data_IF_756581914739
#
_entry.id   IF_756581914739
#
_cell.length_a   1.000
_cell.length_b   1.000
_cell.length_c   1.000
_cell.angle_alpha   90.00
_cell.angle_beta   90.00
_cell.angle_gamma   90.00
#
_symmetry.space_group_name_H-M   'P 1'
#
loop_
_entity.id
_entity.type
_entity.pdbx_description
1 polymer ?
#
# COMPACT_ATOMS: atom_id res chain seq x y z
N UNK A 1 16.44 -13.95 -17.35
CA UNK A 1 16.43 -12.66 -18.69
C UNK A 1 16.64 -11.17 -18.13
N UNK A 2 17.51 -10.48 -18.55
CA UNK A 2 17.72 -9.44 -18.62
C UNK A 2 16.53 -8.58 -19.41
N UNK A 3 16.15 -7.40 -19.43
CA UNK A 3 15.28 -6.31 -20.01
C UNK A 3 15.44 -6.36 -21.40
N UNK A 4 17.08 -6.56 -21.98
CA UNK A 4 17.30 -6.25 -23.23
C UNK A 4 16.89 -8.05 -24.17
N UNK A 5 17.45 -8.82 -23.32
CA UNK A 5 16.81 -9.97 -23.59
C UNK A 5 15.33 -9.92 -23.87
N UNK A 6 14.37 -10.07 -23.17
CA UNK A 6 12.97 -9.74 -23.22
C UNK A 6 12.86 -9.36 -24.45
N UNK A 7 13.14 -7.84 -24.42
CA UNK A 7 13.15 -7.17 -25.67
C UNK A 7 13.06 -7.59 -27.22
N UNK A 8 14.41 -8.19 -27.15
CA UNK A 8 15.02 -8.83 -27.85
C UNK A 8 14.02 -10.49 -28.45
N UNK A 9 13.69 -10.84 -27.79
CA UNK A 9 12.43 -12.10 -28.03
C UNK A 9 11.23 -11.69 -28.33
N UNK A 10 10.87 -10.27 -27.76
CA UNK A 10 9.19 -9.86 -27.55
C UNK A 10 9.18 -9.05 -28.79
N UNK A 11 10.22 -8.28 -29.42
CA UNK A 11 10.18 -7.21 -30.59
C UNK A 11 10.31 -8.14 -31.88
N UNK A 12 9.03 -7.68 -32.89
CA UNK A 12 9.51 -7.83 -34.20
C UNK A 12 8.93 -9.33 -34.61
N UNK A 13 7.72 -10.23 -33.50
CA UNK A 13 7.78 -11.18 -33.57
C UNK A 13 6.50 -11.12 -34.07
N UNK A 14 5.92 -10.50 -34.79
CA UNK A 14 4.57 -10.35 -35.40
C UNK A 14 3.79 -10.50 -34.57
N UNK A 15 2.27 -11.39 -34.91
CA UNK A 15 1.19 -11.69 -33.82
C UNK A 15 1.87 -12.99 -33.24
N UNK A 16 2.65 -13.70 -33.12
CA UNK A 16 3.00 -15.03 -32.78
C UNK A 16 3.53 -14.90 -31.15
N UNK A 17 3.20 -15.86 -30.74
CA UNK A 17 3.02 -15.71 -28.57
C UNK A 17 4.74 -16.32 -28.82
N UNK A 18 4.91 -15.42 -27.62
CA UNK A 18 6.24 -15.00 -27.12
C UNK A 18 6.97 -16.88 -27.01
N UNK A 19 5.71 -17.96 -26.53
CA UNK A 19 6.46 -18.94 -26.52
C UNK A 19 6.91 -19.98 -27.53
N UNK A 20 6.09 -19.54 -28.82
CA UNK A 20 5.90 -19.57 -30.01
C UNK A 20 7.43 -19.35 -30.27
N UNK A 21 8.16 -17.99 -30.48
CA UNK A 21 8.93 -17.28 -30.45
C UNK A 21 10.47 -17.79 -29.89
N UNK A 22 10.44 -18.12 -28.52
CA UNK A 22 11.23 -18.79 -27.79
C UNK A 22 11.76 -19.94 -28.57
N UNK A 23 10.59 -21.12 -28.85
CA UNK A 23 10.98 -22.33 -29.46
C UNK A 23 11.85 -22.06 -30.55
N UNK A 24 11.34 -21.38 -31.47
CA UNK A 24 12.30 -20.86 -32.73
C UNK A 24 13.44 -20.20 -32.59
N UNK A 25 13.63 -19.86 -31.45
CA UNK A 25 14.75 -19.29 -31.43
C UNK A 25 15.87 -20.17 -30.01
N UNK A 26 15.41 -21.49 -29.83
CA UNK A 26 15.67 -21.84 -29.00
C UNK A 26 17.30 -21.88 -28.73
N UNK A 27 18.19 -22.11 -30.29
CA UNK A 27 19.31 -21.90 -30.03
C UNK A 27 19.84 -20.50 -29.88
N UNK A 28 19.29 -19.47 -29.94
CA UNK A 28 19.61 -18.06 -29.11
C UNK A 28 19.57 -18.45 -27.91
N UNK A 29 18.25 -18.61 -27.07
CA UNK A 29 18.11 -18.34 -25.72
C UNK A 29 18.06 -20.22 -25.43
N UNK A 30 18.82 -20.74 -25.54
CA UNK A 30 19.52 -22.11 -25.23
C UNK A 30 18.52 -22.08 -23.22
N UNK A 31 19.35 -21.52 -22.50
CA UNK A 31 19.17 -21.76 -20.85
C UNK A 31 17.58 -21.38 -20.91
N UNK A 32 17.02 -20.94 -21.26
CA UNK A 32 15.39 -20.22 -21.11
C UNK A 32 14.51 -21.06 -21.16
N UNK A 33 14.84 -21.38 -22.54
CA UNK A 33 14.11 -23.17 -23.26
C UNK A 33 14.15 -23.92 -22.35
N UNK A 34 14.99 -24.52 -22.46
CA UNK A 34 15.35 -25.43 -21.26
C UNK A 34 14.86 -25.33 -20.02
N UNK A 35 14.87 -24.58 -19.70
CA UNK A 35 14.17 -24.16 -18.05
C UNK A 35 12.32 -24.10 -18.35
N UNK A 36 12.10 -23.38 -19.16
CA UNK A 36 10.63 -23.32 -19.28
C UNK A 36 9.98 -24.65 -19.88
N UNK A 37 10.83 -25.34 -20.55
CA UNK A 37 10.35 -26.60 -21.37
C UNK A 37 10.17 -27.62 -20.15
N UNK A 38 11.45 -27.33 -19.40
CA UNK A 38 11.29 -28.56 -18.45
C UNK A 38 10.44 -28.44 -17.26
N UNK A 39 9.91 -26.70 -17.08
CA UNK A 39 8.97 -26.70 -16.04
C UNK A 39 7.24 -27.14 -17.22
N UNK A 40 7.51 -27.08 -18.00
CA UNK A 40 5.83 -27.11 -18.87
C UNK A 40 6.00 -28.89 -18.72
N UNK A 41 7.24 -29.82 -18.95
CA UNK A 41 6.82 -31.44 -18.82
C UNK A 41 6.68 -31.89 -17.22
N UNK A 42 6.75 -31.01 -16.19
CA UNK A 42 6.69 -31.07 -15.08
C UNK A 42 5.21 -30.34 -14.64
N UNK A 43 4.55 -30.09 -15.04
CA UNK A 43 3.23 -29.39 -14.74
C UNK A 43 2.13 -30.23 -14.18
N UNK A 44 2.02 -31.29 -14.72
CA UNK A 44 1.18 -32.41 -15.10
C UNK A 44 1.43 -33.49 -13.92
N UNK A 45 2.51 -33.56 -13.19
CA UNK A 45 3.11 -34.63 -12.21
C UNK A 45 3.18 -33.57 -10.97
N UNK A 46 3.67 -32.09 -10.60
CA UNK A 46 4.12 -31.69 -9.91
C UNK A 46 2.62 -31.06 -9.24
N UNK A 47 2.92 -31.49 -7.46
CA UNK A 47 1.87 -30.54 -7.06
C UNK A 47 2.08 -28.72 -6.95
N UNK A 48 1.48 -28.14 -7.08
CA UNK A 48 1.42 -26.43 -6.44
C UNK A 48 3.03 -26.04 -6.01
N UNK A 49 2.80 -26.34 -4.82
CA UNK A 49 3.85 -26.02 -4.04
C UNK A 49 5.37 -26.72 -4.41
N UNK A 50 5.34 -27.96 -4.81
CA UNK A 50 6.20 -28.40 -5.49
C UNK A 50 7.05 -27.83 -6.81
N UNK A 51 6.07 -27.63 -7.24
CA UNK A 51 6.38 -26.89 -8.87
C UNK A 51 6.64 -25.39 -8.25
N UNK A 52 6.68 -24.40 -7.58
CA UNK A 52 6.79 -22.93 -7.08
C UNK A 52 8.56 -23.47 -6.18
N UNK A 53 8.43 -24.67 -5.40
CA UNK A 53 9.76 -25.08 -4.73
C UNK A 53 11.01 -25.00 -5.64
N UNK A 54 10.61 -25.90 -6.69
CA UNK A 54 11.45 -26.29 -8.01
C UNK A 54 11.85 -24.90 -8.53
N UNK A 55 10.76 -23.91 -8.47
CA UNK A 55 11.76 -22.75 -9.41
C UNK A 55 12.63 -21.76 -8.92
N UNK A 56 11.54 -21.85 -7.45
CA UNK A 56 12.45 -20.91 -6.35
C UNK A 56 14.20 -21.38 -5.93
N UNK A 57 14.21 -22.73 -6.19
CA UNK A 57 15.14 -23.33 -5.44
C UNK A 57 16.20 -23.57 -6.29
N UNK A 58 15.74 -24.87 -7.27
CA UNK A 58 16.36 -25.18 -8.37
C UNK A 58 16.88 -24.59 -9.81
N UNK A 59 15.95 -23.27 -9.77
CA UNK A 59 16.63 -22.54 -11.11
C UNK A 59 16.63 -21.05 -10.52
N UNK A 60 16.65 -21.06 -8.97
CA UNK A 60 17.42 -19.84 -8.23
C UNK A 60 16.58 -19.07 -8.52
N UNK A 61 15.09 -19.09 -8.91
CA UNK A 61 14.02 -17.73 -8.70
C UNK A 61 14.07 -16.76 -7.52
N UNK A 62 13.79 -17.34 -6.44
CA UNK A 62 14.02 -16.38 -5.19
C UNK A 62 15.14 -15.64 -4.97
N UNK A 63 16.67 -16.24 -5.33
CA UNK A 63 17.54 -15.60 -5.41
C UNK A 63 17.48 -14.17 -6.22
N UNK A 64 17.00 -14.56 -7.54
CA UNK A 64 16.80 -13.43 -8.64
C UNK A 64 15.50 -12.53 -8.44
N UNK A 65 14.79 -12.86 -7.89
CA UNK A 65 13.71 -12.28 -7.78
C UNK A 65 13.99 -11.12 -6.21
N UNK A 66 14.76 -11.66 -5.26
CA UNK A 66 15.41 -10.58 -4.78
C UNK A 66 16.38 -9.83 -4.70
N UNK A 67 17.28 -10.27 -5.56
CA UNK A 67 18.25 -9.05 -5.85
C UNK A 67 17.78 -7.80 -7.16
N UNK A 68 16.71 -8.59 -8.08
CA UNK A 68 16.06 -7.36 -8.72
C UNK A 68 14.61 -6.43 -7.83
N UNK A 69 14.24 -7.04 -7.22
CA UNK A 69 12.92 -6.49 -6.13
C UNK A 69 13.50 -6.14 -5.13
N UNK A 70 14.79 -6.34 -4.35
CA UNK A 70 14.84 -5.89 -2.74
C UNK A 70 14.25 -7.20 -1.90
N UNK A 71 14.92 -7.32 -0.77
CA UNK A 71 14.26 -8.37 0.30
C UNK A 71 12.37 -8.05 0.42
N UNK A 72 12.18 -7.00 0.43
CA UNK A 72 10.42 -7.34 0.45
C UNK A 72 9.99 -8.45 -0.42
N UNK A 73 10.28 -8.78 -1.57
CA UNK A 73 10.18 -10.02 -2.24
C UNK A 73 10.01 -11.22 -1.30
N UNK A 74 10.60 -11.05 -0.31
CA UNK A 74 11.00 -12.68 0.25
C UNK A 74 9.22 -12.85 0.93
N UNK A 75 8.75 -11.76 1.77
CA UNK A 75 7.27 -11.80 2.48
C UNK A 75 6.44 -12.52 1.26
N UNK A 76 6.59 -12.09 0.16
CA UNK A 76 5.55 -11.93 -0.91
C UNK A 76 5.67 -13.88 -1.47
N UNK A 77 7.14 -14.39 -1.39
CA UNK A 77 7.35 -15.18 -1.64
C UNK A 77 6.67 -16.87 -0.93
N UNK A 78 7.07 -16.23 0.66
CA UNK A 78 6.65 -16.85 1.14
C UNK A 78 5.51 -17.16 2.03
N UNK A 79 4.32 -16.43 1.56
CA UNK A 79 3.12 -16.00 1.36
C UNK A 79 2.26 -16.78 0.54
N UNK A 80 3.13 -16.62 -0.85
CA UNK A 80 2.68 -17.36 -1.89
C UNK A 80 2.98 -18.97 -1.65
N UNK A 81 3.89 -19.71 -1.15
CA UNK A 81 4.33 -20.98 -0.51
C UNK A 81 3.56 -21.57 0.51
N UNK A 82 3.25 -20.71 1.56
CA UNK A 82 1.96 -21.23 2.53
C UNK A 82 0.65 -20.81 1.77
N UNK A 83 0.65 -20.35 0.72
CA UNK A 83 -1.15 -20.53 -0.02
C UNK A 83 -1.46 -21.70 -1.19
N UNK A 84 -0.15 -22.10 -1.55
CA UNK A 84 -0.14 -23.05 -1.67
C UNK A 84 0.05 -24.47 -1.09
N UNK A 85 0.70 -24.40 -0.01
CA UNK A 85 0.18 -25.49 1.04
C UNK A 85 -0.95 -25.97 1.54
N UNK A 86 -1.76 -24.43 1.68
CA UNK A 86 -3.14 -24.45 2.43
C UNK A 86 -3.86 -24.99 1.06
N UNK A 87 -4.02 -24.20 0.11
CA UNK A 87 -4.73 -25.32 -1.19
C UNK A 87 -4.31 -26.61 -1.15
N UNK A 88 -3.37 -26.82 -1.02
CA UNK A 88 -3.31 -28.52 -1.09
C UNK A 88 -4.50 -29.39 -0.19
N UNK A 89 -4.41 -28.82 1.27
CA UNK A 89 -4.59 -29.40 2.48
C UNK A 89 -6.01 -29.63 2.06
N UNK A 90 -7.05 -28.30 1.19
CA UNK A 90 -8.15 -28.27 1.72
C UNK A 90 -9.45 -28.76 -0.23
N UNK A 91 -8.03 -28.52 -1.47
CA UNK A 91 -8.78 -29.03 -2.11
C UNK A 91 -7.64 -30.00 -3.35
N UNK A 92 -8.40 -30.50 -4.27
CA UNK A 92 -7.31 -31.40 -4.91
C UNK A 92 -6.21 -30.80 -5.90
N UNK A 93 -5.17 -30.98 -5.54
CA UNK A 93 -4.05 -30.71 -6.32
C UNK A 93 -3.80 -30.89 -7.19
N UNK A 94 -3.51 -29.37 -8.44
CA UNK A 94 -3.85 -29.15 -9.57
C UNK A 94 -3.19 -27.33 -10.19
N UNK A 95 -2.87 -27.70 -10.56
CA UNK A 95 -1.90 -25.77 -11.24
C UNK A 95 -2.99 -25.16 -10.98
N UNK A 96 -4.11 -25.45 -12.64
CA UNK A 96 -5.27 -25.14 -12.67
C UNK A 96 -6.10 -24.16 -11.68
N UNK A 97 -6.38 -25.29 -10.77
CA UNK A 97 -7.09 -25.14 -9.95
C UNK A 97 -6.66 -24.04 -8.38
N UNK A 98 -5.20 -23.93 -8.82
CA UNK A 98 -4.61 -23.29 -7.10
C UNK A 98 -4.72 -21.69 -8.04
N UNK A 99 -4.65 -21.57 -9.53
CA UNK A 99 -4.32 -20.51 -10.11
C UNK A 99 -5.94 -19.82 -10.16
N UNK A 100 -6.90 -20.70 -10.14
CA UNK A 100 -8.02 -20.20 -9.90
C UNK A 100 -8.45 -19.79 -8.66
N UNK A 101 -8.12 -20.54 -7.97
CA UNK A 101 -8.59 -20.49 -6.21
C UNK A 101 -7.81 -19.13 -6.03
N UNK A 102 -6.26 -19.02 -6.09
CA UNK A 102 -5.85 -17.59 -5.78
C UNK A 102 -6.46 -16.87 -6.13
N UNK A 103 -6.74 -16.29 -7.51
CA UNK A 103 -7.90 -15.38 -8.45
C UNK A 103 -8.89 -14.42 -7.80
N UNK A 104 -9.81 -16.05 -7.59
CA UNK A 104 -11.01 -16.08 -7.10
C UNK A 104 -11.20 -15.35 -5.54
N UNK A 105 -10.20 -15.98 -4.51
CA UNK A 105 -10.25 -15.50 -3.30
C UNK A 105 -9.60 -14.15 -2.52
N UNK A 106 -9.60 -13.59 -3.59
CA UNK A 106 -8.97 -11.87 -2.66
C UNK A 106 -7.92 -11.99 -1.86
N UNK A 107 -7.27 -12.79 -2.04
CA UNK A 107 -5.79 -12.59 -0.27
C UNK A 107 -5.38 -11.16 -0.81
N UNK A 108 -5.44 -10.79 0.35
CA UNK A 108 -4.10 -9.52 0.87
C UNK A 108 -3.42 -10.23 1.43
N UNK A 109 -2.58 -10.06 0.87
CA UNK A 109 -1.32 -10.21 1.57
C UNK A 109 -0.18 -8.98 2.54
N UNK A 110 -1.22 -9.16 4.02
CA UNK A 110 -0.56 -8.32 5.12
C UNK A 110 0.66 -8.07 5.32
N UNK A 111 1.62 -7.47 4.68
CA UNK A 111 2.92 -7.06 4.96
C UNK A 111 3.09 -7.62 6.66
N UNK A 112 3.63 -8.31 7.15
CA UNK A 112 4.75 -8.15 8.50
C UNK A 112 5.11 -6.93 8.48
N UNK A 113 4.94 -5.74 8.98
CA UNK A 113 6.38 -4.84 9.06
C UNK A 113 7.06 -5.83 10.27
N UNK A 114 7.83 -6.13 9.98
CA UNK A 114 9.40 -6.80 10.82
C UNK A 114 9.79 -5.75 11.44
N UNK A 115 10.10 -5.76 12.68
CA UNK A 115 10.85 -4.48 13.41
C UNK A 115 12.44 -4.42 13.32
N UNK A 116 12.12 -3.90 11.73
CA UNK A 116 13.99 -3.31 11.51
C UNK A 116 14.32 -2.33 11.82
N UNK A 117 15.21 -2.47 13.12
CA UNK A 117 15.73 -1.58 13.25
C UNK A 117 16.56 -0.63 12.18
N UNK A 118 16.39 1.12 12.24
CA UNK A 118 17.03 2.04 11.62
C UNK A 118 16.16 1.98 10.03
N UNK A 119 14.72 1.92 9.52
CA UNK A 119 13.71 2.15 9.03
C UNK A 119 13.39 3.14 8.81
N UNK A 120 12.81 3.77 7.84
CA UNK A 120 11.59 4.44 7.31
C UNK A 120 10.58 4.08 6.77
N UNK A 121 9.22 4.07 8.08
CA UNK A 121 8.30 3.72 8.07
C UNK A 121 7.05 4.65 7.29
N UNK A 122 6.66 3.79 6.02
CA UNK A 122 5.53 4.88 5.47
C UNK A 122 4.25 3.89 5.76
N UNK A 123 3.52 4.47 6.42
CA UNK A 123 2.51 4.00 6.67
C UNK A 123 0.79 5.03 6.85
N UNK A 124 -0.44 4.59 6.83
CA UNK A 124 -1.50 5.49 7.19
C UNK A 124 -2.11 5.93 8.73
N UNK A 125 -2.03 6.73 8.92
CA UNK A 125 -2.31 6.68 10.18
C UNK A 125 -3.40 5.90 10.84
N UNK A 126 -4.06 5.39 10.35
CA UNK A 126 -4.97 4.07 11.05
C UNK A 126 -3.98 2.75 11.19
N UNK A 127 -3.44 2.57 10.33
CA UNK A 127 -2.12 1.15 10.50
C UNK A 127 -0.93 2.31 11.64
N UNK A 128 -0.63 3.10 11.77
CA UNK A 128 -0.19 3.33 12.95
C UNK A 128 -0.49 3.24 14.43
N UNK A 129 -1.56 3.28 14.28
CA UNK A 129 -2.35 2.87 15.47
C UNK A 129 -1.50 1.37 16.64
N UNK A 130 -1.20 2.17 17.91
CA UNK A 130 -0.56 1.26 18.99
C UNK A 130 0.98 0.72 18.15
N UNK A 131 1.30 1.38 17.28
CA UNK A 131 3.07 1.63 17.26
C UNK A 131 3.14 3.01 17.44
N UNK A 132 4.49 3.33 18.04
CA UNK A 132 5.13 4.23 18.48
C UNK A 132 6.63 4.76 17.16
N UNK A 133 7.25 5.70 17.64
CA UNK A 133 8.24 6.23 16.95
C UNK A 133 8.93 7.38 17.73
N UNK A 134 10.21 7.56 17.63
CA UNK A 134 10.78 8.53 18.03
C UNK A 134 10.46 9.85 17.61
N UNK A 135 10.54 9.81 16.00
CA UNK A 135 10.37 10.84 14.61
C UNK A 135 8.77 10.37 14.35
N UNK A 136 7.91 11.83 14.20
CA UNK A 136 6.62 11.10 12.91
C UNK A 136 6.56 12.14 12.54
N UNK A 137 6.58 12.40 11.07
CA UNK A 137 6.26 13.09 9.90
C UNK A 137 4.76 13.20 9.36
N UNK A 138 4.20 14.38 9.11
CA UNK A 138 2.98 14.27 8.63
C UNK A 138 3.00 15.29 7.66
N UNK A 139 3.68 14.67 6.09
CA UNK A 139 4.40 15.53 4.92
C UNK A 139 2.69 15.99 4.39
N UNK A 140 1.90 15.91 4.54
CA UNK A 140 1.18 16.48 3.47
C UNK A 140 -1.01 16.72 4.13
N UNK A 141 -0.50 17.57 4.77
CA UNK A 141 -1.48 18.46 5.97
C UNK A 141 -2.38 19.43 5.41
N UNK A 142 -2.30 19.82 4.26
CA UNK A 142 -2.92 20.88 3.85
C UNK A 142 -4.41 21.02 3.41
N UNK A 143 -4.71 19.38 3.06
CA UNK A 143 -6.00 18.92 2.65
C UNK A 143 -7.11 18.43 3.44
N UNK A 144 -8.40 19.24 3.33
CA UNK A 144 -9.29 18.78 3.87
C UNK A 144 -9.98 17.92 2.72
N UNK A 145 -9.65 16.57 2.96
CA UNK A 145 -10.90 15.46 2.47
C UNK A 145 -11.81 15.37 3.39
N UNK A 146 -13.03 15.93 3.41
CA UNK A 146 -14.85 15.70 3.87
C UNK A 146 -15.72 15.44 2.66
N UNK A 147 -15.91 14.52 2.62
CA UNK A 147 -16.88 14.53 1.15
C UNK A 147 -17.66 13.24 1.02
N UNK A 148 -18.92 13.63 1.10
CA UNK A 148 -19.91 12.59 1.48
C UNK A 148 -20.23 11.66 -0.02
N UNK A 149 -19.63 10.54 -0.30
CA UNK A 149 -19.62 9.88 -1.52
C UNK A 149 -20.55 8.74 -1.74
N UNK A 150 -21.14 8.48 -0.51
CA UNK A 150 -22.94 7.83 -0.46
C UNK A 150 -23.60 8.09 -1.78
N UNK A 151 -24.46 7.67 -2.28
CA UNK A 151 -25.36 7.66 -3.55
C UNK A 151 -26.31 7.68 -2.08
N UNK A 152 -26.22 7.14 -1.35
CA UNK A 152 -27.57 6.89 -0.71
C UNK A 152 -27.01 7.44 1.12
N UNK A 153 -27.67 8.46 1.40
CA UNK A 153 -27.81 8.80 2.87
C UNK A 153 -28.25 8.22 3.76
N UNK A 154 -28.03 7.46 4.58
CA UNK A 154 -28.56 6.67 6.21
C UNK A 154 -29.10 7.95 7.07
N UNK A 155 -29.86 8.06 7.70
CA UNK A 155 -30.28 9.00 8.93
C UNK A 155 -30.45 7.64 9.78
N UNK A 156 -31.03 8.42 11.21
CA UNK A 156 -31.67 7.51 12.07
C UNK A 156 -32.99 6.72 11.63
N UNK A 157 -34.13 7.40 11.27
CA UNK A 157 -35.31 6.59 10.80
C UNK A 157 -35.38 6.50 9.34
N UNK A 158 -34.52 7.32 8.40
CA UNK A 158 -35.10 7.80 6.84
C UNK A 158 -33.35 7.03 5.79
N UNK A 159 -33.34 6.64 5.20
CA UNK A 159 -32.66 6.59 3.90
C UNK A 159 -33.00 7.74 2.95
N UNK A 160 -32.03 8.43 2.42
CA UNK A 160 -32.55 9.84 1.14
C UNK A 160 -31.36 9.29 0.03
N UNK A 161 -31.49 9.64 -0.75
CA UNK A 161 -30.54 10.38 -2.33
C UNK A 161 -29.97 10.90 -1.96
N UNK A 162 -28.45 11.02 -2.35
CA UNK A 162 -27.70 11.80 -2.26
C UNK A 162 -27.90 12.81 -3.41
N UNK A 163 -28.82 14.06 -3.14
CA UNK A 163 -28.62 15.39 -4.71
C UNK A 163 -28.03 16.37 -4.68
N UNK A 164 -27.99 16.46 -6.01
CA UNK A 164 -26.60 17.81 -5.77
C UNK A 164 -27.81 18.41 -5.00
N UNK A 165 -26.05 19.53 -4.76
CA UNK A 165 -26.38 20.94 -3.80
C UNK A 165 -27.88 21.72 -4.71
N UNK A 166 -28.51 22.07 -3.99
CA UNK A 166 -29.99 23.20 -5.21
C UNK A 166 -31.52 22.18 -4.52
N UNK A 167 -31.15 20.96 -4.68
CA UNK A 167 -31.85 19.74 -5.18
C UNK A 167 -32.59 18.96 -3.61
N UNK A 168 -31.70 19.31 -2.76
CA UNK A 168 -32.00 18.87 -1.67
C UNK A 168 -33.10 18.96 -0.62
N UNK A 169 -33.94 18.33 -0.32
CA UNK A 169 -34.66 18.69 1.17
C UNK A 169 -34.37 18.84 2.36
N UNK A 170 -35.25 19.42 2.96
CA UNK A 170 -34.53 19.48 4.39
C UNK A 170 -33.95 18.44 5.53
N UNK A 171 -34.67 17.58 5.28
CA UNK A 171 -34.01 16.48 5.86
C UNK A 171 -33.18 15.68 5.45
N UNK A 172 -32.45 15.87 4.18
CA UNK A 172 -31.57 15.39 3.69
C UNK A 172 -30.25 16.45 3.93
N UNK A 173 -30.32 17.78 4.19
CA UNK A 173 -29.62 18.72 4.35
C UNK A 173 -29.62 18.63 5.96
N UNK A 174 -30.16 18.33 6.77
CA UNK A 174 -29.63 17.58 8.13
C UNK A 174 -28.83 16.74 8.10
N UNK A 175 -29.39 15.23 7.53
CA UNK A 175 -28.37 14.22 7.44
C UNK A 175 -26.85 14.61 6.88
N UNK A 176 -27.30 15.24 5.84
CA UNK A 176 -25.93 15.53 5.37
C UNK A 176 -25.04 16.47 6.63
N UNK A 177 -25.46 17.41 6.93
CA UNK A 177 -24.62 17.98 8.10
C UNK A 177 -24.23 17.45 9.10
N UNK A 178 -25.05 16.25 9.67
CA UNK A 178 -24.46 15.44 11.20
C UNK A 178 -23.20 14.70 10.32
N UNK A 179 -23.78 13.95 9.37
CA UNK A 179 -22.85 13.12 8.40
C UNK A 179 -21.28 13.74 8.13
N UNK A 180 -21.49 15.20 7.81
CA UNK A 180 -19.98 16.14 7.65
C UNK A 180 -19.44 16.56 9.43
N UNK A 181 -19.79 16.49 10.58
CA UNK A 181 -19.68 16.98 11.52
C UNK A 181 -19.23 15.64 11.91
N UNK A 182 -20.17 14.12 11.84
CA UNK A 182 -19.25 13.18 11.98
C UNK A 182 -17.97 12.97 11.80
N UNK A 183 -17.34 12.76 10.31
CA UNK A 183 -16.39 12.77 9.50
C UNK A 183 -15.13 14.05 9.82
N UNK A 184 -15.59 15.50 10.43
CA UNK A 184 -14.52 16.39 11.00
C UNK A 184 -14.38 15.70 12.14
N UNK A 185 -15.31 15.05 13.39
CA UNK A 185 -14.84 14.86 14.75
C UNK A 185 -13.74 13.37 14.17
N UNK A 186 -13.86 13.04 13.68
CA UNK A 186 -13.52 11.63 13.41
C UNK A 186 -11.52 12.14 12.25
N UNK A 187 -11.80 13.01 11.93
CA UNK A 187 -10.37 13.40 11.19
C UNK A 187 -9.80 14.07 12.56
N UNK A 188 -10.43 14.66 13.38
CA UNK A 188 -10.08 15.88 14.44
C UNK A 188 -9.14 14.17 15.22
N UNK A 189 -9.86 12.98 15.38
CA UNK A 189 -9.44 12.04 16.34
C UNK A 189 -8.00 11.52 16.01
N UNK A 190 -8.59 11.42 14.49
CA UNK A 190 -7.21 10.82 13.78
C UNK A 190 -6.00 11.60 13.69
N UNK A 191 -6.37 12.74 14.10
CA UNK A 191 -5.16 13.97 14.11
C UNK A 191 -4.55 13.69 15.51
N UNK A 192 -5.11 13.81 16.55
CA UNK A 192 -4.62 13.03 17.62
C UNK A 192 -4.23 11.81 17.73
N UNK A 193 -4.31 11.19 17.32
CA UNK A 193 -3.63 9.83 16.95
C UNK A 193 -2.38 9.71 16.33
N UNK A 194 -2.07 10.47 15.03
CA UNK A 194 -1.11 11.11 14.77
C UNK A 194 -0.54 11.57 15.62
N UNK A 195 -0.97 12.78 16.38
CA UNK A 195 0.14 13.43 16.93
C UNK A 195 0.62 12.71 18.02
N UNK A 196 -0.04 11.69 18.73
CA UNK A 196 0.71 10.81 19.89
C UNK A 196 1.30 9.73 19.82
N UNK A 197 1.45 9.43 18.47
CA UNK A 197 2.85 8.44 17.82
C UNK A 197 4.00 8.75 17.97
N UNK A 198 4.06 10.32 18.43
CA UNK A 198 5.50 10.71 18.02
C UNK A 198 6.25 10.47 19.83
N UNK A 199 6.69 10.07 19.89
CA UNK A 199 7.83 9.97 21.36
C UNK A 199 8.70 11.51 21.51
N UNK A 200 9.27 11.91 20.43
CA UNK A 200 9.70 13.00 20.47
C UNK A 200 9.78 14.11 19.92
N UNK A 201 9.56 13.91 18.64
CA UNK A 201 9.67 14.90 17.20
C UNK A 201 8.07 14.23 16.63
N UNK A 202 7.05 15.71 16.06
CA UNK A 202 6.08 16.37 15.79
C UNK A 202 6.97 16.88 15.12
N UNK A 203 6.08 16.65 13.14
CA UNK A 203 6.59 17.45 12.51
C UNK A 203 5.16 17.59 11.22
N UNK A 204 4.77 18.44 11.67
CA UNK A 204 3.95 18.35 9.96
C UNK A 204 3.92 19.50 8.90
N UNK A 205 4.15 19.12 8.01
CA UNK A 205 4.39 19.65 7.03
C UNK A 205 3.40 20.32 5.58
N UNK A 206 2.96 20.89 4.88
CA UNK A 206 2.45 21.45 4.20
C UNK A 206 2.75 21.87 2.56
N UNK A 207 2.64 21.52 1.40
CA UNK A 207 2.80 22.47 0.69
C UNK A 207 1.71 22.99 -0.48
N UNK A 208 1.58 23.63 -1.30
CA UNK A 208 0.96 24.50 -2.04
C UNK A 208 -0.34 24.94 -1.36
N UNK A 209 -1.96 25.39 -1.74
CA UNK A 209 -2.70 26.00 -1.46
C UNK A 209 -3.03 25.07 -0.32
N UNK A 210 -3.54 26.09 0.92
CA UNK A 210 -4.51 25.39 1.95
C UNK A 210 -5.93 25.43 1.89
N UNK A 211 -6.44 24.33 2.25
CA UNK A 211 -7.62 23.89 2.58
C UNK A 211 -8.58 24.57 4.20
N UNK A 212 -9.23 25.40 3.62
CA UNK A 212 -9.69 25.92 5.00
C UNK A 212 -10.37 24.30 5.77
N UNK A 213 -10.08 24.96 7.53
CA UNK A 213 -10.03 24.15 8.53
C UNK A 213 -9.13 22.98 8.03
N UNK A 214 -8.09 23.17 7.59
CA UNK A 214 -6.95 21.58 6.96
C UNK A 214 -6.69 21.28 8.44
N UNK A 215 -5.93 20.40 8.84
CA UNK A 215 -4.64 20.07 9.48
C UNK A 215 -3.63 21.19 10.21
N UNK A 216 -3.25 21.70 9.06
CA UNK A 216 -1.82 22.28 9.27
C UNK A 216 -2.55 24.10 9.59
N UNK A 217 -3.82 24.08 9.34
CA UNK A 217 -4.25 25.59 10.36
C UNK A 217 -4.59 25.38 11.25
N UNK A 218 -4.92 24.10 11.77
CA UNK A 218 -5.49 23.94 13.21
C UNK A 218 -3.94 23.40 13.88
N UNK A 219 -3.28 23.16 13.35
CA UNK A 219 -1.67 22.64 14.16
C UNK A 219 -0.92 24.29 14.58
N UNK A 220 -0.92 25.11 13.16
CA UNK A 220 -0.50 26.70 13.06
C UNK A 220 -1.34 27.03 14.40
N UNK A 221 -2.79 27.10 14.38
CA UNK A 221 -3.27 28.04 15.06
C UNK A 221 -2.75 27.79 16.49
N UNK A 222 -3.38 26.92 17.27
CA UNK A 222 -3.16 25.97 18.25
C UNK A 222 -1.29 26.57 18.74
N UNK A 223 -0.21 26.68 17.95
CA UNK A 223 0.96 26.42 18.09
C UNK A 223 1.55 27.90 18.44
N UNK A 224 0.75 29.28 17.19
CA UNK A 224 0.60 30.48 17.33
C UNK A 224 -0.23 31.22 19.01
N UNK A 225 -1.10 30.48 19.49
CA UNK A 225 -1.62 30.53 20.69
C UNK A 225 -1.05 29.59 21.92
N UNK A 226 0.12 28.85 21.77
CA UNK A 226 1.08 28.65 22.73
C UNK A 226 2.54 29.76 22.61
N UNK A 227 3.68 29.21 23.35
CA UNK A 227 4.82 29.35 23.58
C UNK A 227 5.63 29.12 22.02
N UNK A 228 5.24 28.97 21.43
CA UNK A 228 6.00 28.58 19.97
C UNK A 228 6.72 29.72 19.38
N UNK A 229 7.58 29.52 18.67
CA UNK A 229 8.69 30.13 18.49
C UNK A 229 9.11 30.37 16.80
N UNK A 230 9.09 31.40 16.43
CA UNK A 230 9.34 31.32 14.59
C UNK A 230 10.94 30.53 14.39
N UNK A 231 10.97 29.84 13.54
CA UNK A 231 12.39 29.14 13.31
C UNK A 231 12.44 29.36 11.61
N UNK A 232 13.59 29.11 11.66
CA UNK A 232 13.85 29.19 9.92
C UNK A 232 13.79 27.32 9.64
N UNK A 233 13.51 26.91 8.84
CA UNK A 233 14.04 25.41 9.08
C UNK A 233 14.65 25.18 7.10
N UNK A 234 15.30 24.04 6.63
CA UNK A 234 15.73 24.32 5.77
C UNK A 234 14.48 24.15 4.06
N UNK A 235 12.96 23.97 4.75
CA UNK A 235 11.97 24.34 4.13
C UNK A 235 11.44 25.79 3.84
N UNK A 236 12.07 26.36 4.76
CA UNK A 236 11.08 27.61 5.02
C UNK A 236 11.01 27.68 6.28
N UNK A 237 10.15 29.25 6.73
CA UNK A 237 10.04 29.48 8.02
C UNK A 237 8.65 28.62 8.27
N UNK A 238 8.74 28.56 9.69
CA UNK A 238 8.08 27.56 10.46
C UNK A 238 7.70 27.99 11.92
N UNK A 239 6.91 27.14 12.93
CA UNK A 239 7.06 27.53 14.41
C UNK A 239 7.25 26.20 15.37
N UNK A 240 8.30 26.60 15.83
CA UNK A 240 8.49 25.38 17.06
C UNK A 240 8.32 25.44 17.86
N UNK A 241 7.56 24.62 18.74
CA UNK A 241 7.27 24.52 20.25
C UNK A 241 7.98 23.30 20.55
N UNK A 242 8.96 23.49 21.96
CA UNK A 242 9.86 22.61 22.90
C UNK A 242 9.59 22.88 24.07
N UNK A 243 9.69 21.55 24.48
CA UNK A 243 8.93 21.44 26.55
C UNK A 243 10.21 20.01 26.71
N UNK A 244 10.35 20.43 27.74
CA UNK A 244 11.54 19.48 28.59
C UNK A 244 13.04 20.26 28.56
N UNK A 245 14.21 19.87 28.91
CA UNK A 245 15.34 20.31 28.81
C UNK A 245 16.17 19.42 27.28
N UNK A 246 16.29 20.11 26.20
CA UNK A 246 17.19 19.07 25.11
C UNK A 246 18.66 20.03 25.51
N UNK A 247 19.53 19.23 25.55
CA UNK A 247 20.73 19.35 25.07
C UNK A 247 21.24 19.28 24.24
N UNK A 248 21.31 20.00 22.83
CA UNK A 248 22.82 20.16 21.98
C UNK A 248 23.31 19.25 21.72
#
# INVERSE_FOLDING_TARGET
>A
WSERELFDLAHDREDRFLWEELKKRSDIFTHEYLVLNNLLASIDYLRPYELLEKILNQYSGRANLISRLGAEAEDAIDALLSLSIDYEKQETPSLTGFLSWVSTSGFEIKRQLTKQENQIRVMTIHGAKGLESPIVILPETQKRKVELRDKILVGEKIAVWNNKKGEASRNEEEIKSKKIQALEAERSRLLYVAITRAETWFIAMSAGQLDEKCWYEKIKNSLQSSKAKKQIFPTGEGLRLEEGNWSS
#
